data_IF_280262985691
#
_entry.id   IF_280262985691
#
_cell.length_a   1.000
_cell.length_b   1.000
_cell.length_c   1.000
_cell.angle_alpha   90.00
_cell.angle_beta   90.00
_cell.angle_gamma   90.00
#
_symmetry.space_group_name_H-M   'P 1'
#
loop_
_entity.id
_entity.type
_entity.pdbx_description
1 polymer ?
#
# COMPACT_ATOMS: atom_id res chain seq x y z
N UNK A 1 -1.82 10.52 -31.79
CA UNK A 1 -1.74 11.90 -31.70
C UNK A 1 -2.16 12.53 -29.87
N UNK A 2 -1.99 13.60 -29.21
CA UNK A 2 -2.51 13.91 -28.31
C UNK A 2 -3.27 14.78 -28.41
N UNK A 3 -4.45 15.00 -27.86
CA UNK A 3 -5.66 16.10 -27.78
C UNK A 3 -5.60 17.21 -27.83
N UNK A 4 -5.53 18.63 -28.17
CA UNK A 4 -4.85 19.87 -28.12
C UNK A 4 -5.35 20.40 -26.53
N UNK A 5 -5.98 19.82 -25.62
CA UNK A 5 -6.36 19.96 -23.93
C UNK A 5 -5.06 19.47 -23.70
N UNK A 6 -4.60 18.02 -23.92
CA UNK A 6 -3.19 17.64 -23.23
C UNK A 6 -2.33 18.08 -23.41
N UNK A 7 -1.81 19.30 -25.14
CA UNK A 7 -1.02 19.54 -25.28
C UNK A 7 -0.82 20.92 -24.17
N UNK A 8 -1.66 21.85 -24.03
CA UNK A 8 -1.71 22.68 -23.34
C UNK A 8 -1.25 21.97 -21.58
N UNK A 9 -1.56 21.26 -21.27
CA UNK A 9 -1.46 20.81 -19.81
C UNK A 9 0.51 20.07 -19.86
N UNK A 10 0.77 19.93 -21.08
CA UNK A 10 2.18 19.43 -21.33
C UNK A 10 3.30 20.86 -21.03
N UNK A 11 2.79 21.69 -21.75
CA UNK A 11 3.09 23.44 -21.48
C UNK A 11 2.96 23.84 -19.85
N UNK A 12 1.52 23.60 -19.17
CA UNK A 12 1.52 24.04 -18.12
C UNK A 12 2.75 22.96 -16.56
N UNK A 13 2.49 21.73 -17.26
CA UNK A 13 3.06 20.97 -16.53
C UNK A 13 5.26 20.77 -16.38
N UNK A 14 5.21 21.08 -18.09
CA UNK A 14 6.98 21.95 -17.96
C UNK A 14 7.22 23.12 -17.21
N UNK A 15 6.02 24.12 -17.73
CA UNK A 15 6.75 25.18 -17.11
C UNK A 15 6.64 24.77 -15.36
N UNK A 16 5.22 24.10 -14.33
CA UNK A 16 6.03 23.77 -13.21
C UNK A 16 7.15 23.12 -12.97
N UNK A 17 7.27 22.53 -13.80
CA UNK A 17 8.71 21.81 -13.48
C UNK A 17 10.34 21.94 -13.88
N UNK A 18 9.91 23.45 -14.43
CA UNK A 18 11.34 24.06 -14.58
C UNK A 18 11.11 25.42 -13.56
N UNK A 19 10.15 25.74 -12.72
CA UNK A 19 9.68 26.71 -11.81
C UNK A 19 10.12 25.78 -10.73
N UNK A 20 9.56 24.47 -10.14
CA UNK A 20 10.69 23.67 -8.97
C UNK A 20 11.75 23.58 -9.44
N UNK A 21 12.96 23.44 -10.83
CA UNK A 21 14.50 22.96 -10.84
C UNK A 21 14.80 24.77 -10.10
N UNK A 22 14.21 25.89 -11.13
CA UNK A 22 14.92 27.63 -10.59
C UNK A 22 14.83 27.55 -9.18
N UNK A 23 13.76 27.40 -8.22
CA UNK A 23 13.49 27.32 -7.62
C UNK A 23 14.55 26.85 -6.46
N UNK A 24 14.45 25.51 -6.62
CA UNK A 24 15.38 24.89 -5.84
C UNK A 24 16.96 25.27 -5.52
N UNK A 25 17.24 25.85 -7.34
CA UNK A 25 18.62 26.31 -7.68
C UNK A 25 18.77 27.67 -7.38
N UNK A 26 17.87 28.23 -6.46
CA UNK A 26 17.96 30.04 -6.28
C UNK A 26 17.85 29.76 -4.71
N UNK A 27 17.44 28.76 -3.92
CA UNK A 27 17.77 28.58 -2.49
C UNK A 27 19.28 27.84 -2.59
N UNK A 28 19.70 27.15 -3.66
CA UNK A 28 21.38 26.58 -3.36
C UNK A 28 21.77 28.29 -3.34
N UNK A 29 21.29 29.41 -4.01
CA UNK A 29 22.17 30.70 -3.93
C UNK A 29 22.74 30.49 -5.62
N UNK A 30 22.03 29.98 -6.52
CA UNK A 30 21.91 29.94 -8.10
C UNK A 30 21.83 31.44 -8.50
N UNK A 31 22.09 32.21 -9.66
CA UNK A 31 21.87 33.29 -10.11
C UNK A 31 21.76 33.33 -11.57
N UNK A 32 21.34 34.17 -12.49
CA UNK A 32 21.24 33.83 -13.64
C UNK A 32 22.38 34.82 -14.27
N UNK A 33 22.84 33.73 -15.18
CA UNK A 33 23.91 34.26 -16.14
C UNK A 33 23.98 33.80 -17.75
N UNK A 34 24.73 33.78 -18.62
CA UNK A 34 24.97 34.12 -19.84
C UNK A 34 25.44 32.34 -20.13
N UNK A 35 26.29 31.75 -19.45
CA UNK A 35 26.86 30.65 -18.96
C UNK A 35 26.94 29.61 -17.74
N UNK A 36 26.53 28.83 -17.60
CA UNK A 36 26.74 27.73 -16.82
C UNK A 36 28.19 28.49 -16.11
N UNK A 37 28.07 28.76 -15.01
CA UNK A 37 29.58 29.19 -14.41
C UNK A 37 28.97 28.85 -12.75
N UNK A 38 30.19 27.35 -12.41
CA UNK A 38 29.87 26.77 -10.85
C UNK A 38 30.41 27.60 -9.94
N UNK A 39 31.91 28.11 -10.43
CA UNK A 39 32.35 29.10 -9.49
C UNK A 39 31.15 30.23 -8.78
N UNK A 40 30.65 30.75 -9.85
CA UNK A 40 29.60 32.20 -9.51
C UNK A 40 28.27 32.16 -9.26
N UNK A 41 28.33 30.37 -9.04
CA UNK A 41 26.65 29.52 -9.19
C UNK A 41 25.72 30.51 -10.11
N UNK A 42 25.90 30.72 -11.57
CA UNK A 42 25.54 31.42 -12.95
C UNK A 42 24.89 29.64 -13.40
N UNK A 43 23.38 30.22 -14.18
CA UNK A 43 22.80 29.36 -15.03
C UNK A 43 22.40 30.12 -15.86
N UNK A 44 22.04 30.06 -17.57
CA UNK A 44 21.52 30.47 -18.39
C UNK A 44 19.61 29.94 -18.49
N UNK A 45 19.12 28.87 -17.97
CA UNK A 45 18.12 28.60 -17.77
C UNK A 45 17.21 29.31 -16.28
N UNK A 46 17.96 30.21 -15.28
CA UNK A 46 17.37 30.73 -14.84
C UNK A 46 16.46 32.02 -15.02
N UNK A 47 15.71 31.61 -15.94
CA UNK A 47 14.90 32.89 -16.65
C UNK A 47 13.66 32.08 -16.68
N UNK A 48 12.67 33.04 -17.07
CA UNK A 48 11.42 32.65 -17.12
C UNK A 48 11.23 31.36 -18.31
N UNK A 49 9.94 30.68 -18.30
CA UNK A 49 9.96 28.77 -18.86
C UNK A 49 9.60 29.45 -20.05
N UNK A 50 9.08 30.83 -20.85
CA UNK A 50 8.89 31.17 -22.16
C UNK A 50 9.45 32.25 -22.72
N UNK A 51 10.79 32.16 -22.00
CA UNK A 51 12.59 32.83 -22.62
C UNK A 51 13.39 32.10 -22.81
N UNK A 52 13.27 30.42 -22.27
CA UNK A 52 13.85 29.52 -22.62
C UNK A 52 14.04 29.08 -24.35
N UNK A 53 15.31 28.90 -24.46
CA UNK A 53 15.52 27.94 -26.09
C UNK A 53 14.70 27.12 -26.17
N UNK A 54 14.36 26.98 -27.82
CA UNK A 54 13.36 26.06 -28.08
C UNK A 54 14.32 24.39 -28.05
N UNK A 55 15.09 24.10 -27.48
CA UNK A 55 15.95 22.93 -27.48
C UNK A 55 15.74 22.46 -25.95
N UNK A 56 15.88 23.60 -25.33
CA UNK A 56 15.70 23.40 -23.65
C UNK A 56 13.96 23.30 -23.48
N UNK A 57 13.03 23.73 -24.02
CA UNK A 57 11.86 23.38 -24.17
C UNK A 57 12.00 22.11 -24.75
N UNK A 58 12.03 21.67 -25.50
CA UNK A 58 11.92 20.26 -26.30
C UNK A 58 12.10 18.92 -24.94
N UNK A 59 13.48 19.18 -24.74
CA UNK A 59 14.01 18.50 -23.37
C UNK A 59 12.82 18.27 -22.29
N UNK A 60 11.81 19.60 -22.07
CA UNK A 60 11.10 19.45 -20.72
C UNK A 60 9.90 18.90 -21.08
N UNK A 61 9.33 19.49 -22.34
CA UNK A 61 8.13 18.75 -23.30
C UNK A 61 8.25 17.34 -23.24
N UNK A 62 9.19 16.35 -23.94
CA UNK A 62 9.44 15.46 -24.47
C UNK A 62 9.22 14.38 -23.38
N UNK A 63 9.20 14.53 -22.14
CA UNK A 63 9.64 13.29 -21.58
C UNK A 63 7.80 13.25 -20.68
N UNK A 64 7.03 14.44 -21.00
CA UNK A 64 5.87 14.45 -20.54
C UNK A 64 4.82 13.84 -21.53
N UNK A 65 5.28 14.52 -23.24
CA UNK A 65 4.86 13.77 -24.10
C UNK A 65 4.67 12.95 -24.11
N UNK A 66 5.81 11.75 -24.02
CA UNK A 66 6.03 10.55 -24.35
C UNK A 66 5.03 9.62 -22.78
N UNK A 67 5.50 10.14 -21.53
CA UNK A 67 4.65 9.55 -20.68
C UNK A 67 3.18 9.33 -21.49
N UNK A 68 2.35 10.92 -21.61
CA UNK A 68 0.68 10.86 -21.52
C UNK A 68 0.49 9.69 -22.80
N UNK A 69 1.14 10.20 -24.13
CA UNK A 69 1.23 9.03 -25.31
C UNK A 69 1.07 7.31 -24.77
N UNK A 70 1.92 7.30 -23.89
CA UNK A 70 2.39 5.63 -23.28
C UNK A 70 0.62 5.09 -22.30
N UNK A 71 0.19 6.18 -21.84
CA UNK A 71 -1.01 5.64 -20.56
C UNK A 71 -2.31 5.13 -21.48
N UNK A 72 -2.31 5.57 -22.72
CA UNK A 72 -3.09 4.08 -23.37
C UNK A 72 -2.60 3.12 -23.32
N UNK A 73 -1.29 2.81 -24.10
CA UNK A 73 -0.73 1.74 -24.48
C UNK A 73 -0.43 0.92 -22.70
N UNK A 74 -0.65 1.54 -21.35
CA UNK A 74 -0.21 1.16 -20.24
C UNK A 74 -1.84 0.27 -19.58
N UNK A 75 -2.98 0.22 -20.39
CA UNK A 75 -3.77 0.19 -20.22
C UNK A 75 -4.56 1.35 -18.96
N UNK A 76 -4.77 2.44 -19.25
CA UNK A 76 -5.19 3.35 -18.23
C UNK A 76 -6.20 4.44 -19.44
N UNK A 77 -7.00 5.18 -18.90
CA UNK A 77 -7.38 6.20 -19.38
C UNK A 77 -7.66 7.30 -18.33
N UNK A 78 -7.44 8.69 -19.04
CA UNK A 78 -7.81 9.89 -18.73
C UNK A 78 -9.14 10.64 -18.58
N UNK A 79 -9.70 10.73 -18.24
CA UNK A 79 -11.28 11.11 -17.93
C UNK A 79 -11.39 12.33 -17.58
N UNK A 80 -11.41 13.51 -18.34
CA UNK A 80 -11.75 14.74 -18.10
C UNK A 80 -13.25 14.46 -17.21
N UNK A 81 -12.97 15.40 -15.49
CA UNK A 81 -13.70 15.98 -14.73
C UNK A 81 -14.23 16.83 -15.37
N UNK A 82 -15.90 17.06 -15.28
CA UNK A 82 -16.64 18.79 -15.72
C UNK A 82 -16.63 19.50 -13.78
N UNK A 83 -15.88 19.10 -13.39
CA UNK A 83 -15.97 19.65 -11.68
C UNK A 83 -14.29 20.61 -12.07
N UNK A 84 -15.11 22.18 -12.66
CA UNK A 84 -13.64 22.61 -13.26
C UNK A 84 -13.33 22.59 -12.16
N UNK A 85 -11.78 22.80 -12.86
CA UNK A 85 -10.36 22.64 -11.79
C UNK A 85 -10.57 22.47 -10.58
N UNK A 86 -10.74 21.40 -9.63
CA UNK A 86 -10.93 21.18 -8.45
C UNK A 86 -9.43 21.69 -7.59
N UNK A 87 -9.44 23.43 -7.91
CA UNK A 87 -8.12 23.75 -6.84
C UNK A 87 -8.05 22.96 -5.52
N UNK A 88 -7.53 21.69 -5.47
CA UNK A 88 -6.78 21.56 -4.56
C UNK A 88 -5.63 22.17 -4.45
N UNK A 89 -5.63 23.20 -3.68
CA UNK A 89 -4.49 24.75 -4.20
C UNK A 89 -3.12 24.01 -3.54
N UNK A 90 -2.48 23.75 -4.81
CA UNK A 90 -1.10 23.20 -4.69
C UNK A 90 -0.83 24.80 -4.06
N UNK A 91 -0.05 24.81 -2.70
CA UNK A 91 0.71 26.07 -2.67
C UNK A 91 1.66 26.29 -2.89
N UNK A 92 1.86 27.69 -3.45
CA UNK A 92 3.32 27.68 -3.82
C UNK A 92 4.34 27.48 -2.46
N UNK A 93 5.50 27.02 -2.92
CA UNK A 93 6.21 27.36 -2.07
C UNK A 93 6.70 28.50 -1.78
N UNK A 94 6.64 29.01 -0.37
CA UNK A 94 6.97 30.12 -0.31
C UNK A 94 7.93 30.22 0.83
N UNK A 95 9.41 31.17 0.01
CA UNK A 95 10.86 31.64 0.35
C UNK A 95 10.22 32.57 1.97
N UNK A 96 11.15 32.41 2.76
CA UNK A 96 11.46 32.82 3.49
C UNK A 96 11.90 34.67 3.40
N UNK A 97 11.20 35.45 3.14
CA UNK A 97 12.10 36.71 2.89
C UNK A 97 13.72 37.23 3.22
N UNK A 98 14.46 36.21 2.63
CA UNK A 98 16.15 37.69 2.92
C UNK A 98 15.67 38.54 1.91
N UNK A 99 16.07 39.55 2.67
CA UNK A 99 15.84 41.14 2.27
C UNK A 99 17.85 41.19 1.56
N UNK A 100 17.72 40.70 0.23
CA UNK A 100 18.92 41.01 -0.63
C UNK A 100 18.23 41.73 -2.39
N UNK A 101 18.72 42.98 -2.15
CA UNK A 101 17.94 43.69 -3.26
C UNK A 101 19.06 43.50 -4.68
N UNK A 102 19.62 42.23 -5.05
CA UNK A 102 20.45 41.93 -6.31
C UNK A 102 20.24 41.26 -6.62
N UNK A 103 19.01 40.38 -6.88
CA UNK A 103 18.32 39.16 -7.93
C UNK A 103 17.51 39.85 -9.27
N UNK A 104 17.03 39.18 -10.02
CA UNK A 104 16.58 39.62 -11.31
C UNK A 104 14.93 39.20 -11.22
N UNK A 105 14.25 39.60 -12.18
CA UNK A 105 12.81 39.74 -12.31
C UNK A 105 12.19 38.59 -12.42
N UNK A 106 13.20 37.45 -12.36
CA UNK A 106 12.16 36.18 -11.97
C UNK A 106 12.29 35.81 -10.76
N UNK A 107 11.18 35.20 -10.24
CA UNK A 107 10.29 34.62 -8.72
C UNK A 107 9.73 33.20 -9.59
N UNK A 108 10.38 32.30 -9.74
CA UNK A 108 9.59 31.02 -10.20
C UNK A 108 8.82 30.65 -8.99
N UNK A 109 7.37 30.00 -9.19
CA UNK A 109 6.31 29.49 -8.53
C UNK A 109 6.18 27.66 -8.80
N UNK A 110 7.35 27.73 -7.85
CA UNK A 110 7.10 26.15 -7.40
C UNK A 110 5.78 25.67 -6.58
N UNK A 111 5.29 24.79 -7.37
CA UNK A 111 4.23 24.28 -6.65
C UNK A 111 4.68 22.91 -5.80
N UNK A 112 3.73 22.80 -4.75
CA UNK A 112 3.78 21.66 -3.72
C UNK A 112 2.73 20.38 -3.49
N UNK A 113 3.37 19.39 -4.52
CA UNK A 113 2.36 18.48 -4.75
C UNK A 113 1.97 17.21 -3.30
N UNK A 114 2.79 17.58 -2.22
CA UNK A 114 2.44 16.67 -1.25
C UNK A 114 0.91 16.87 -1.01
N UNK A 115 -0.03 17.82 -0.84
CA UNK A 115 -1.32 17.98 -0.49
C UNK A 115 -1.80 17.34 -1.59
N UNK A 116 -1.45 16.64 -2.09
CA UNK A 116 -2.24 16.04 -3.43
C UNK A 116 -2.28 14.12 -3.14
N UNK A 117 -3.21 13.67 -2.29
CA UNK A 117 -3.47 12.28 -2.08
C UNK A 117 -3.80 11.13 -2.75
N UNK A 118 -2.73 10.64 -3.51
CA UNK A 118 -2.87 9.41 -4.65
C UNK A 118 -3.70 7.94 -4.25
N UNK A 119 -4.73 8.30 -5.06
CA UNK A 119 -5.79 6.62 -5.16
C UNK A 119 -4.36 5.48 -6.12
N UNK A 120 -5.18 4.10 -5.51
CA UNK A 120 -4.50 3.06 -5.67
C UNK A 120 -3.93 3.20 -7.69
N UNK A 121 -4.97 3.64 -8.25
CA UNK A 121 -5.01 4.09 -9.88
C UNK A 121 -3.90 5.00 -10.00
N UNK A 122 -3.82 5.73 -9.33
CA UNK A 122 -2.76 7.20 -9.45
C UNK A 122 -1.21 6.34 -9.42
N UNK A 123 -1.23 5.75 -7.85
CA UNK A 123 -0.18 4.94 -7.77
C UNK A 123 0.29 3.86 -9.03
N UNK A 124 -0.30 2.94 -9.46
CA UNK A 124 -0.43 1.90 -10.13
C UNK A 124 0.64 2.58 -11.26
N UNK A 125 -0.50 3.67 -11.92
CA UNK A 125 0.35 4.18 -13.12
C UNK A 125 1.46 4.91 -13.12
N UNK A 126 1.62 5.46 -12.11
CA UNK A 126 3.00 6.43 -11.74
C UNK A 126 4.40 5.26 -11.69
N UNK A 127 3.80 4.11 -11.29
CA UNK A 127 4.70 3.18 -11.32
C UNK A 127 5.11 2.31 -12.87
N UNK A 128 3.86 2.38 -13.19
CA UNK A 128 4.18 1.89 -14.76
C UNK A 128 4.52 2.75 -15.85
N UNK A 129 4.63 4.10 -15.61
CA UNK A 129 5.02 5.05 -16.13
C UNK A 129 6.77 5.01 -16.07
N UNK A 130 7.06 4.37 -14.75
CA UNK A 130 8.43 4.94 -14.87
C UNK A 130 8.84 3.57 -15.31
N UNK A 131 8.37 2.24 -15.02
CA UNK A 131 8.87 1.15 -15.69
C UNK A 131 9.06 1.25 -17.06
N UNK A 132 8.41 2.36 -17.75
CA UNK A 132 7.88 2.59 -19.31
C UNK A 132 9.24 3.42 -19.50
N UNK A 133 9.54 4.14 -18.90
CA UNK A 133 11.16 5.19 -19.07
C UNK A 133 11.67 4.52 -18.53
N UNK A 134 12.07 3.42 -17.66
CA UNK A 134 13.48 2.83 -17.46
C UNK A 134 13.16 1.91 -18.94
N UNK A 135 12.42 1.33 -19.21
CA UNK A 135 12.70 0.37 -20.13
C UNK A 135 13.20 1.12 -21.64
N UNK A 136 12.62 2.28 -22.08
CA UNK A 136 12.73 3.23 -22.90
C UNK A 136 14.61 3.27 -22.81
N UNK A 137 14.81 3.91 -21.72
CA UNK A 137 16.36 4.12 -21.09
C UNK A 137 17.30 2.76 -21.52
N UNK A 138 16.83 1.52 -20.64
CA UNK A 138 17.39 0.67 -20.83
C UNK A 138 17.42 0.18 -22.51
N UNK A 139 16.83 0.27 -23.28
CA UNK A 139 17.04 0.29 -24.74
C UNK A 139 17.90 0.74 -25.52
N UNK A 140 18.01 2.03 -25.17
CA UNK A 140 18.51 3.51 -25.97
C UNK A 140 20.19 3.14 -25.20
N UNK A 141 20.22 2.85 -24.24
CA UNK A 141 21.55 2.32 -23.56
C UNK A 141 22.50 0.93 -24.21
N UNK A 142 21.23 0.24 -24.29
CA UNK A 142 21.90 -1.07 -25.24
C UNK A 142 22.15 -0.77 -26.53
N UNK A 143 21.65 0.10 -27.03
CA UNK A 143 22.02 0.39 -28.84
C UNK A 143 23.26 1.20 -28.59
N UNK A 144 23.54 1.97 -27.51
CA UNK A 144 25.11 3.14 -27.35
C UNK A 144 25.91 1.95 -26.87
N UNK A 145 25.69 1.32 -26.23
CA UNK A 145 26.74 0.32 -26.05
C UNK A 145 26.98 -1.29 -27.42
N UNK A 146 26.00 -1.06 -27.98
CA UNK A 146 26.08 -2.05 -28.89
C UNK A 146 27.03 -1.36 -29.97
N UNK A 147 26.69 0.05 -30.62
CA UNK A 147 27.54 1.02 -31.48
C UNK A 147 28.86 0.90 -30.92
N UNK A 148 29.58 0.96 -29.34
CA UNK A 148 30.53 1.49 -28.98
C UNK A 148 31.34 0.00 -29.51
N UNK A 149 30.95 -0.71 -29.20
CA UNK A 149 31.22 -2.49 -28.62
C UNK A 149 31.24 -3.66 -27.82
N UNK A 150 30.06 -2.63 -27.21
CA UNK A 150 29.89 -4.09 -25.85
C UNK A 150 30.27 -2.53 -24.73
N UNK A 151 29.57 -3.49 -23.38
CA UNK A 151 30.16 -2.94 -22.45
C UNK A 151 28.65 -3.02 -21.21
N UNK A 152 28.44 -3.28 -19.97
CA UNK A 152 28.15 -3.01 -18.96
C UNK A 152 27.60 -1.93 -18.14
N UNK A 153 26.65 -1.82 -17.64
CA UNK A 153 25.94 -0.59 -16.86
C UNK A 153 24.98 -1.16 -15.69
N UNK A 154 25.54 -1.02 -14.27
CA UNK A 154 24.92 -1.43 -13.00
C UNK A 154 23.19 -1.21 -12.99
N UNK A 155 22.71 -0.16 -13.90
CA UNK A 155 21.32 -0.37 -13.80
C UNK A 155 20.95 -0.65 -15.07
N UNK A 156 21.36 -1.57 -15.23
CA UNK A 156 21.03 -2.24 -16.98
C UNK A 156 20.00 -3.51 -15.97
N UNK A 157 19.07 -3.90 -15.61
CA UNK A 157 18.73 -4.46 -14.93
C UNK A 157 16.57 -4.57 -14.93
N UNK A 158 16.24 -5.44 -15.09
CA UNK A 158 14.48 -5.04 -14.98
C UNK A 158 14.18 -4.29 -13.69
N UNK A 159 13.25 -2.97 -14.48
CA UNK A 159 12.91 -2.45 -12.90
C UNK A 159 12.92 -3.11 -11.85
N UNK A 160 11.87 -3.83 -11.62
CA UNK A 160 11.65 -4.71 -10.37
C UNK A 160 12.72 -4.65 -9.46
N UNK A 161 14.08 -5.12 -9.74
CA UNK A 161 15.21 -5.09 -9.06
C UNK A 161 15.98 -4.43 -8.74
N UNK A 162 15.60 -2.96 -9.38
CA UNK A 162 16.44 -1.75 -9.18
C UNK A 162 15.69 -1.22 -7.07
N UNK A 163 17.23 -0.94 -6.90
CA UNK A 163 16.63 -0.67 -5.23
C UNK A 163 15.70 1.04 -5.28
N UNK A 164 15.23 0.99 -4.40
CA UNK A 164 14.26 2.31 -3.78
C UNK A 164 15.26 3.60 -4.53
N UNK A 165 16.16 3.79 -3.73
CA UNK A 165 17.16 4.77 -4.23
C UNK A 165 17.38 5.34 -5.86
N UNK A 166 17.36 3.95 -6.57
CA UNK A 166 17.25 3.96 -8.12
C UNK A 166 16.15 4.63 -8.24
N UNK A 167 15.08 3.93 -8.38
CA UNK A 167 13.61 4.36 -8.81
C UNK A 167 13.12 5.78 -7.95
N UNK A 168 13.58 6.07 -7.23
CA UNK A 168 13.38 7.53 -6.37
C UNK A 168 12.90 8.37 -7.44
N UNK A 169 13.93 8.80 -8.10
CA UNK A 169 14.30 10.13 -9.19
C UNK A 169 12.51 9.74 -9.82
N UNK A 170 13.01 8.47 -10.74
CA UNK A 170 11.94 8.54 -11.83
C UNK A 170 10.58 9.02 -11.35
N UNK A 171 10.39 7.58 -10.17
CA UNK A 171 8.85 7.19 -9.53
C UNK A 171 8.72 9.22 -8.92
N UNK A 172 9.32 9.76 -8.09
CA UNK A 172 8.94 11.12 -7.80
C UNK A 172 8.38 11.89 -8.95
N UNK A 173 9.04 12.17 -10.36
CA UNK A 173 8.61 12.33 -11.42
C UNK A 173 7.44 12.55 -12.07
N UNK A 174 7.43 10.84 -12.00
CA UNK A 174 5.98 10.49 -12.50
C UNK A 174 4.95 10.58 -10.87
N UNK A 175 4.82 10.55 -10.04
CA UNK A 175 4.11 10.58 -9.15
C UNK A 175 3.73 12.13 -8.82
N UNK A 176 4.31 13.09 -9.01
CA UNK A 176 4.20 14.57 -9.53
C UNK A 176 3.39 14.85 -10.69
N UNK A 177 3.66 13.90 -11.85
CA UNK A 177 3.00 14.33 -13.18
C UNK A 177 1.44 13.94 -13.03
N UNK A 178 1.31 12.49 -12.16
CA UNK A 178 -0.31 11.88 -11.84
C UNK A 178 -0.91 12.68 -10.81
N UNK A 179 -0.30 13.26 -10.07
CA UNK A 179 -0.76 14.65 -8.90
C UNK A 179 -1.51 15.43 -10.10
N UNK A 180 -0.56 16.49 -10.47
CA UNK A 180 -0.47 17.40 -11.77
C UNK A 180 -1.83 17.12 -12.77
N UNK A 181 -1.81 15.99 -13.07
CA UNK A 181 -2.91 15.75 -13.85
C UNK A 181 -4.25 15.23 -13.30
N UNK A 182 -4.13 15.45 -12.10
CA UNK A 182 -5.27 15.14 -11.36
C UNK A 182 -5.76 16.72 -10.68
N UNK A 183 -4.73 17.72 -10.34
CA UNK A 183 -5.07 18.92 -9.94
C UNK A 183 -5.66 19.78 -11.22
N UNK A 184 -5.27 19.52 -12.65
CA UNK A 184 -5.78 19.70 -13.92
C UNK A 184 -6.98 19.80 -14.12
N UNK A 185 -7.77 18.57 -13.49
CA UNK A 185 -9.24 17.91 -13.51
C UNK A 185 -9.28 16.68 -14.29
N UNK A 186 -7.75 16.10 -14.79
CA UNK A 186 -8.11 14.55 -14.85
C UNK A 186 -8.40 13.47 -14.10
N UNK A 187 -8.92 12.82 -14.35
CA UNK A 187 -9.50 11.20 -13.20
C UNK A 187 -8.71 10.15 -14.20
N UNK A 188 -7.37 9.57 -13.56
CA UNK A 188 -7.35 7.98 -13.92
C UNK A 188 -8.24 7.19 -13.86
N UNK A 189 -8.42 6.00 -14.96
CA UNK A 189 -8.99 5.01 -14.72
C UNK A 189 -7.93 3.89 -15.64
N UNK A 190 -8.20 3.08 -14.60
CA UNK A 190 -7.64 1.48 -15.06
C UNK A 190 -8.51 0.94 -16.11
N UNK A 191 -8.16 0.53 -17.16
CA UNK A 191 -8.90 -0.08 -18.54
C UNK A 191 -8.94 -1.29 -18.59
N UNK A 192 -9.82 -1.79 -17.44
CA UNK A 192 -9.78 -3.31 -17.79
C UNK A 192 -10.04 -4.32 -18.97
N UNK A 193 -9.06 -4.15 -19.56
CA UNK A 193 -9.85 -4.55 -21.04
C UNK A 193 -8.00 -5.39 -21.42
N UNK A 194 -7.64 -6.63 -20.57
CA UNK A 194 -7.26 -7.80 -21.29
C UNK A 194 -7.21 -8.80 -20.53
N UNK A 195 -8.16 -8.88 -19.46
CA UNK A 195 -9.03 -10.20 -18.30
C UNK A 195 -10.25 -11.17 -19.78
N UNK A 196 -10.42 -10.10 -20.58
CA UNK A 196 -11.47 -10.21 -21.58
C UNK A 196 -10.86 -11.67 -22.75
N UNK A 197 -9.50 -11.19 -23.54
CA UNK A 197 -9.43 -11.91 -24.32
C UNK A 197 -8.86 -13.41 -24.50
N UNK A 198 -8.08 -12.77 -23.12
CA UNK A 198 -7.37 -14.28 -22.93
C UNK A 198 -8.09 -15.60 -22.30
N UNK A 199 -9.12 -14.95 -21.89
CA UNK A 199 -10.37 -15.61 -21.05
C UNK A 199 -11.16 -16.50 -22.10
N UNK A 200 -11.52 -15.63 -23.39
CA UNK A 200 -12.73 -16.33 -24.23
C UNK A 200 -12.07 -17.43 -24.95
N UNK A 201 -10.72 -17.88 -25.06
CA UNK A 201 -10.23 -19.14 -25.40
C UNK A 201 -9.88 -20.12 -24.44
N UNK A 202 -10.58 -20.06 -22.86
CA UNK A 202 -10.49 -21.38 -22.49
C UNK A 202 -12.15 -21.40 -22.15
N UNK A 203 -12.27 -22.95 -22.74
CA UNK A 203 -13.42 -23.36 -22.05
C UNK A 203 -14.26 -23.20 -20.97
N UNK A 204 -15.35 -23.37 -20.84
CA UNK A 204 -16.46 -22.58 -19.53
C UNK A 204 -16.28 -23.27 -18.58
N UNK A 205 -15.19 -23.11 -17.78
CA UNK A 205 -15.63 -23.32 -16.12
C UNK A 205 -16.33 -22.38 -15.26
N UNK A 206 -17.17 -22.47 -14.85
CA UNK A 206 -18.10 -21.61 -14.41
C UNK A 206 -17.74 -21.57 -12.89
N UNK A 207 -16.83 -20.56 -12.93
CA UNK A 207 -16.01 -20.22 -11.21
C UNK A 207 -14.74 -19.28 -10.93
N UNK A 208 -15.14 -18.49 -12.15
CA UNK A 208 -13.83 -17.72 -11.93
C UNK A 208 -14.05 -16.27 -12.26
N UNK A 209 -16.13 -16.06 -12.01
CA UNK A 209 -16.26 -14.44 -12.00
C UNK A 209 -16.08 -14.27 -10.87
N UNK A 210 -16.50 -14.35 -9.45
CA UNK A 210 -17.05 -14.16 -8.11
C UNK A 210 -15.85 -14.38 -7.40
N UNK A 211 -14.58 -14.87 -7.70
CA UNK A 211 -12.91 -14.65 -7.40
C UNK A 211 -12.41 -13.37 -7.24
N UNK A 212 -12.51 -13.20 -8.58
CA UNK A 212 -12.04 -11.73 -9.10
C UNK A 212 -12.86 -10.45 -8.54
N UNK A 213 -14.11 -10.57 -8.25
CA UNK A 213 -14.63 -9.55 -7.64
C UNK A 213 -14.50 -9.70 -6.34
N UNK A 214 -14.27 -10.54 -5.58
CA UNK A 214 -14.18 -10.44 -4.30
C UNK A 214 -12.65 -10.03 -3.81
N UNK A 215 -12.02 -10.35 -5.09
CA UNK A 215 -9.96 -10.11 -5.04
C UNK A 215 -10.22 -8.62 -4.77
N UNK A 216 -11.19 -7.42 -5.12
CA UNK A 216 -10.69 -6.42 -5.75
C UNK A 216 -11.81 -5.59 -4.45
N UNK A 217 -11.91 -6.45 -3.25
CA UNK A 217 -12.83 -5.53 -2.43
C UNK A 217 -11.92 -5.93 -0.83
N UNK A 218 -11.88 -4.03 -0.07
CA UNK A 218 -10.97 -4.18 0.69
C UNK A 218 -11.40 -5.11 1.88
N UNK A 219 -12.40 -5.62 2.54
CA UNK A 219 -12.01 -6.40 3.14
C UNK A 219 -11.81 -7.80 2.96
N UNK A 220 -11.78 -8.16 1.68
CA UNK A 220 -11.25 -9.40 1.56
C UNK A 220 -9.47 -9.35 1.28
N UNK A 221 -9.35 -7.96 0.48
CA UNK A 221 -7.64 -7.82 1.20
C UNK A 221 -6.99 -7.49 2.30
N UNK A 222 -7.67 -6.77 3.36
CA UNK A 222 -7.55 -7.24 4.31
C UNK A 222 -7.46 -8.42 5.01
N UNK A 223 -8.49 -9.08 4.97
CA UNK A 223 -8.49 -10.64 5.32
C UNK A 223 -7.50 -11.28 4.92
N UNK A 224 -7.14 -11.20 4.19
CA UNK A 224 -5.90 -12.06 3.60
C UNK A 224 -4.54 -11.50 4.05
N UNK A 225 -4.54 -10.10 4.03
CA UNK A 225 -3.32 -9.85 5.19
C UNK A 225 -3.35 -10.47 5.97
N UNK A 226 -4.62 -10.39 6.84
CA UNK A 226 -4.70 -10.86 8.55
C UNK A 226 -4.44 -12.03 8.90
N UNK A 227 -4.88 -13.42 7.69
CA UNK A 227 -4.80 -14.42 7.71
C UNK A 227 -3.22 -14.60 7.92
N UNK A 228 -2.40 -14.06 6.66
CA UNK A 228 -1.16 -14.44 6.62
C UNK A 228 -0.25 -13.86 7.48
N UNK A 229 -0.93 -12.52 8.78
CA UNK A 229 0.26 -12.76 9.85
C UNK A 229 -0.12 -13.26 10.78
N UNK A 230 -1.46 -13.88 10.97
CA UNK A 230 -1.38 -15.20 11.61
C UNK A 230 -0.34 -16.56 11.39
N UNK A 231 -0.47 -16.55 10.19
CA UNK A 231 0.25 -17.97 9.62
C UNK A 231 1.37 -17.83 10.43
N UNK A 232 2.52 -16.75 9.60
CA UNK A 232 3.39 -15.95 9.97
C UNK A 232 4.25 -16.08 11.68
N UNK A 233 2.82 -15.55 12.66
CA UNK A 233 3.16 -15.69 13.85
C UNK A 233 2.28 -17.21 14.29
N UNK A 234 2.16 -17.68 13.79
CA UNK A 234 1.87 -19.39 14.36
C UNK A 234 3.40 -20.47 13.77
N UNK A 235 4.30 -19.77 12.99
CA UNK A 235 5.82 -20.87 12.99
C UNK A 235 6.63 -19.66 13.42
N UNK A 236 6.46 -18.85 13.67
CA UNK A 236 7.42 -17.70 14.33
C UNK A 236 7.47 -17.99 15.84
N UNK A 237 6.29 -17.76 16.01
CA UNK A 237 6.07 -18.00 17.32
C UNK A 237 6.61 -19.19 18.58
N UNK A 238 7.55 -19.29 18.81
CA UNK A 238 7.97 -20.18 20.36
C UNK A 238 7.78 -20.40 21.21
N UNK A 239 7.07 -21.35 22.25
CA UNK A 239 7.01 -21.45 23.75
C UNK A 239 8.10 -21.23 24.30
N UNK A 240 7.72 -20.11 25.53
CA UNK A 240 8.42 -19.99 26.40
C UNK A 240 9.39 -21.51 27.05
N UNK A 241 10.50 -21.43 27.05
CA UNK A 241 11.28 -22.58 27.24
C UNK A 241 11.95 -22.09 28.62
N UNK A 242 11.70 -22.76 30.00
CA UNK A 242 12.49 -22.32 30.90
C UNK A 242 13.91 -22.83 30.83
N UNK A 243 14.66 -21.76 31.11
CA UNK A 243 16.09 -21.77 31.14
C UNK A 243 16.52 -23.07 31.91
N UNK A 244 17.37 -23.88 31.32
CA UNK A 244 17.37 -24.68 32.49
C UNK A 244 18.35 -24.73 33.72
N UNK A 245 18.47 -25.24 34.64
CA UNK A 245 19.30 -25.72 36.13
C UNK A 245 20.45 -25.04 35.72
N UNK A 246 21.28 -24.19 36.43
CA UNK A 246 22.32 -23.81 36.15
C UNK A 246 22.92 -23.62 34.98
N UNK A 247 22.09 -23.20 33.97
CA UNK A 247 22.09 -22.51 32.51
C UNK A 247 23.11 -20.56 33.17
N UNK A 248 24.49 -20.46 32.62
CA UNK A 248 25.06 -19.21 32.85
C UNK A 248 24.77 -18.69 31.40
N UNK A 249 23.70 -19.61 30.71
CA UNK A 249 23.31 -18.30 29.20
C UNK A 249 21.95 -18.07 29.61
N UNK A 250 21.70 -16.64 29.68
CA UNK A 250 20.45 -15.83 29.70
C UNK A 250 19.83 -16.39 28.37
N UNK A 251 19.36 -17.40 28.19
CA UNK A 251 18.14 -17.78 27.03
C UNK A 251 17.24 -16.90 26.54
N UNK A 252 17.56 -15.59 26.89
CA UNK A 252 16.68 -14.62 25.91
C UNK A 252 16.40 -14.77 24.39
N UNK A 253 15.26 -15.60 24.19
CA UNK A 253 14.80 -15.51 23.22
C UNK A 253 14.09 -14.49 22.73
N UNK A 254 15.04 -13.45 21.89
CA UNK A 254 14.81 -12.21 21.68
C UNK A 254 13.87 -12.26 20.66
N UNK A 255 11.99 -11.83 21.18
CA UNK A 255 10.68 -11.88 20.30
C UNK A 255 11.47 -11.34 18.69
N UNK A 256 10.73 -11.87 17.56
CA UNK A 256 11.12 -11.42 16.28
C UNK A 256 10.37 -10.31 15.96
N UNK A 257 10.78 -9.47 14.83
CA UNK A 257 9.96 -7.84 14.99
C UNK A 257 8.24 -8.65 14.32
N UNK A 258 8.95 -9.32 13.47
CA UNK A 258 7.26 -10.09 13.31
C UNK A 258 5.69 -10.44 14.42
N UNK A 259 6.52 -11.24 15.47
CA UNK A 259 5.96 -11.36 16.42
C UNK A 259 5.20 -10.19 17.23
N UNK A 260 6.07 -9.39 17.38
CA UNK A 260 6.41 -7.99 18.48
C UNK A 260 4.79 -7.07 17.23
N UNK A 261 5.11 -6.91 16.22
CA UNK A 261 4.60 -6.83 15.30
C UNK A 261 2.94 -7.23 15.09
N UNK A 262 2.75 -8.27 14.97
CA UNK A 262 1.47 -9.62 15.62
C UNK A 262 0.98 -8.60 17.05
N UNK A 263 1.21 -8.82 17.75
CA UNK A 263 1.14 -8.72 18.96
C UNK A 263 0.21 -6.91 19.08
N UNK A 264 1.38 -5.89 18.78
CA UNK A 264 1.05 -4.18 18.88
C UNK A 264 0.01 -3.97 17.87
N UNK A 265 0.47 -4.47 16.86
CA UNK A 265 -0.47 -4.11 15.51
C UNK A 265 -1.25 -4.60 14.92
N UNK A 266 -1.20 -5.68 14.75
CA UNK A 266 -2.53 -6.99 13.73
C UNK A 266 -3.42 -7.32 14.96
N UNK A 267 -3.23 -7.59 15.65
CA UNK A 267 -4.11 -7.67 17.13
C UNK A 267 -5.21 -6.40 17.37
N UNK A 268 -4.57 -5.58 18.11
CA UNK A 268 -5.29 -4.36 17.73
C UNK A 268 -5.79 -3.60 16.47
N UNK A 269 -5.37 -4.17 15.65
CA UNK A 269 -6.38 -3.87 14.23
C UNK A 269 -7.51 -4.96 13.87
N UNK A 270 -7.40 -6.36 14.04
CA UNK A 270 -8.43 -7.10 14.24
C UNK A 270 -9.51 -6.73 15.29
N UNK A 271 -9.13 -6.31 16.39
CA UNK A 271 -10.23 -5.86 17.38
C UNK A 271 -10.99 -4.54 16.78
N UNK A 272 -10.41 -3.65 16.57
CA UNK A 272 -10.96 -2.64 16.09
C UNK A 272 -11.67 -2.15 14.75
N UNK A 273 -11.44 -3.19 13.85
CA UNK A 273 -11.97 -3.43 12.46
C UNK A 273 -13.44 -4.02 12.57
N UNK A 274 -13.11 -5.40 13.26
CA UNK A 274 -14.59 -5.85 13.51
C UNK A 274 -15.39 -5.62 14.57
N UNK A 275 -15.45 -4.78 15.57
CA UNK A 275 -16.01 -3.84 16.15
C UNK A 275 -16.48 -3.18 15.45
N UNK A 276 -16.24 -2.44 14.42
CA UNK A 276 -16.55 -1.61 13.99
C UNK A 276 -17.31 -1.66 12.54
N UNK A 277 -16.84 -2.61 11.85
CA UNK A 277 -17.64 -3.29 10.88
C UNK A 277 -18.47 -4.80 11.25
N UNK A 278 -18.81 -4.74 12.33
CA UNK A 278 -19.88 -6.47 12.77
C UNK A 278 -20.87 -6.55 11.81
N UNK A 279 -21.86 -5.31 11.46
CA UNK A 279 -22.92 -5.89 10.60
C UNK A 279 -22.57 -6.06 9.11
N UNK A 280 -21.59 -5.49 8.59
CA UNK A 280 -20.96 -5.90 7.30
C UNK A 280 -20.79 -7.35 7.30
N UNK A 281 -20.22 -8.53 8.42
CA UNK A 281 -20.18 -9.49 8.24
C UNK A 281 -21.01 -10.05 8.29
N UNK A 282 -22.46 -9.97 9.05
CA UNK A 282 -23.68 -10.70 9.87
C UNK A 282 -24.52 -10.52 8.70
N UNK A 283 -25.02 -9.07 7.87
CA UNK A 283 -25.77 -8.97 7.10
C UNK A 283 -26.32 -10.37 6.05
N UNK A 284 -27.03 -11.02 5.57
CA UNK A 284 -27.47 -11.40 4.45
C UNK A 284 -27.93 -10.53 3.65
N UNK A 285 -27.61 -11.41 2.14
CA UNK A 285 -27.61 -10.57 1.18
C UNK A 285 -28.91 -10.35 0.72
N UNK A 286 -30.25 -10.90 1.46
CA UNK A 286 -31.33 -10.30 1.12
C UNK A 286 -32.04 -8.96 1.03
N UNK A 287 -31.20 -8.18 2.06
CA UNK A 287 -31.59 -6.79 2.49
C UNK A 287 -31.54 -6.11 1.05
N UNK A 288 -32.46 -5.38 0.15
CA UNK A 288 -32.13 -4.91 -1.01
C UNK A 288 -32.02 -3.19 -0.61
N UNK A 289 -31.00 -2.70 0.30
CA UNK A 289 -31.28 -1.55 0.43
C UNK A 289 -30.11 -1.04 1.26
N UNK A 290 -28.94 -0.01 0.67
CA UNK A 290 -28.04 0.27 1.24
C UNK A 290 -26.62 0.33 1.95
N UNK A 291 -27.13 -1.20 2.23
CA UNK A 291 -25.92 -1.70 3.02
C UNK A 291 -24.78 -2.54 2.12
N UNK A 292 -23.86 -1.94 2.31
CA UNK A 292 -22.52 -3.04 1.67
C UNK A 292 -22.50 -4.35 2.46
N UNK A 293 -22.87 -5.98 1.90
CA UNK A 293 -22.42 -6.78 2.49
C UNK A 293 -21.53 -7.57 2.29
N UNK A 294 -20.84 -8.78 3.34
CA UNK A 294 -19.89 -9.46 2.66
C UNK A 294 -20.07 -10.45 1.99
N UNK A 295 -19.24 -11.50 1.00
CA UNK A 295 -19.36 -12.00 0.14
C UNK A 295 -19.22 -13.12 0.99
N UNK A 296 -19.63 -14.34 0.25
CA UNK A 296 -19.98 -15.30 1.13
C UNK A 296 -18.25 -16.16 1.39
N UNK A 297 -17.15 -15.86 0.58
CA UNK A 297 -15.78 -15.85 0.56
C UNK A 297 -15.11 -15.14 2.15
N UNK A 298 -15.75 -13.76 2.02
CA UNK A 298 -15.39 -12.93 3.18
C UNK A 298 -15.68 -13.53 4.51
N UNK A 299 -16.99 -13.90 4.71
CA UNK A 299 -17.43 -14.82 5.54
C UNK A 299 -17.15 -15.79 5.80
N UNK A 300 -15.94 -16.93 4.85
CA UNK A 300 -15.39 -17.86 5.01
C UNK A 300 -14.26 -17.67 5.63
N UNK A 301 -13.56 -16.57 5.03
CA UNK A 301 -12.30 -15.98 5.62
C UNK A 301 -11.93 -15.19 7.24
N UNK A 302 -13.48 -14.90 7.55
CA UNK A 302 -13.79 -14.51 8.82
C UNK A 302 -13.38 -15.22 9.53
N UNK A 303 -14.66 -16.51 9.33
CA UNK A 303 -14.00 -17.51 9.65
C UNK A 303 -13.22 -18.18 10.44
N UNK A 304 -12.22 -18.38 9.15
CA UNK A 304 -11.11 -19.07 9.49
C UNK A 304 -10.34 -18.38 10.17
N UNK A 305 -10.01 -16.74 10.04
CA UNK A 305 -9.15 -15.89 11.24
C UNK A 305 -9.62 -16.22 12.47
N UNK A 306 -10.34 -16.40 13.05
CA UNK A 306 -11.40 -16.44 14.34
C UNK A 306 -10.37 -18.01 14.47
N UNK A 307 -11.16 -19.34 14.21
CA UNK A 307 -10.06 -20.59 13.81
C UNK A 307 -8.80 -20.91 14.48
N UNK A 308 -7.89 -20.08 13.36
CA UNK A 308 -7.12 -19.60 13.20
C UNK A 308 -6.26 -19.31 14.72
N UNK A 309 -6.78 -17.78 14.85
CA UNK A 309 -6.22 -17.52 15.93
C UNK A 309 -6.25 -18.13 17.31
N UNK A 310 -7.69 -18.64 17.55
CA UNK A 310 -7.68 -19.39 18.67
C UNK A 310 -6.84 -20.70 18.85
N UNK A 311 -6.93 -21.56 17.60
CA UNK A 311 -5.87 -22.73 17.88
C UNK A 311 -4.22 -22.21 18.38
N UNK A 312 -4.11 -20.83 17.69
CA UNK A 312 -2.57 -20.13 18.00
C UNK A 312 -2.38 -20.18 19.27
N UNK A 313 -3.50 -19.41 19.95
CA UNK A 313 -3.48 -18.93 21.33
C UNK A 313 -3.52 -20.41 21.87
N UNK A 314 -4.47 -21.61 21.83
CA UNK A 314 -4.09 -22.54 22.71
C UNK A 314 -3.07 -23.51 22.70
N UNK A 315 -2.26 -23.34 21.41
CA UNK A 315 -1.05 -24.21 21.04
C UNK A 315 -0.05 -23.34 21.49
N UNK A 316 0.56 -22.09 21.97
CA UNK A 316 1.17 -21.07 21.77
C UNK A 316 0.83 -20.51 23.31
N UNK A 317 -0.44 -20.76 24.05
CA UNK A 317 -0.85 -19.48 25.41
C UNK A 317 0.60 -19.33 26.08
N UNK A 318 1.97 -19.99 26.16
CA UNK A 318 2.56 -19.63 27.38
C UNK A 318 3.52 -18.49 26.55
N UNK A 319 3.67 -18.06 25.19
CA UNK A 319 4.37 -17.44 24.32
C UNK A 319 3.62 -15.94 24.12
N UNK A 320 2.14 -15.96 24.32
CA UNK A 320 1.14 -14.48 24.43
C UNK A 320 1.77 -13.70 25.19
N UNK A 321 1.87 -13.97 26.26
CA UNK A 321 2.48 -13.44 28.12
C UNK A 321 1.57 -12.35 27.83
N UNK A 322 1.57 -10.97 27.83
CA UNK A 322 0.66 -9.83 27.77
C UNK A 322 -0.17 -9.51 26.67
N UNK A 323 0.21 -10.29 25.58
CA UNK A 323 -0.90 -10.08 24.80
C UNK A 323 -2.21 -11.06 24.67
N UNK A 324 -2.33 -12.42 25.87
CA UNK A 324 -3.29 -12.70 25.76
C UNK A 324 -4.84 -11.78 25.88
N UNK A 325 -4.52 -10.97 26.96
CA UNK A 325 -5.64 -9.93 26.76
C UNK A 325 -5.98 -9.62 25.83
N UNK A 326 -5.36 -9.19 24.92
CA UNK A 326 -5.70 -8.33 23.59
C UNK A 326 -6.21 -9.53 22.90
N UNK A 327 -5.58 -10.77 22.62
CA UNK A 327 -5.61 -11.90 21.42
C UNK A 327 -7.03 -12.31 22.61
N UNK A 328 -7.94 -12.28 23.50
CA UNK A 328 -9.20 -13.04 24.15
C UNK A 328 -10.09 -11.91 23.67
N UNK A 329 -9.93 -10.37 23.51
CA UNK A 329 -10.86 -9.44 22.78
C UNK A 329 -10.94 -9.74 21.51
N UNK A 330 -9.87 -10.06 20.57
CA UNK A 330 -10.10 -10.36 19.81
C UNK A 330 -10.98 -11.45 18.98
N UNK A 331 -10.99 -12.38 19.46
CA UNK A 331 -11.48 -14.09 19.94
C UNK A 331 -13.32 -13.03 20.37
N UNK A 332 -13.57 -12.25 21.24
CA UNK A 332 -14.88 -11.83 21.63
C UNK A 332 -15.52 -11.34 20.33
N UNK A 333 -14.94 -10.15 19.58
CA UNK A 333 -15.65 -9.62 18.98
C UNK A 333 -15.53 -10.27 17.31
N UNK A 334 -15.08 -11.21 17.08
CA UNK A 334 -14.80 -11.84 15.80
C UNK A 334 -15.80 -12.92 15.93
N UNK A 335 -16.31 -13.30 17.18
CA UNK A 335 -17.30 -14.20 17.00
C UNK A 335 -18.56 -13.56 17.17
N UNK A 336 -18.47 -12.34 17.34
CA UNK A 336 -20.10 -11.42 17.20
C UNK A 336 -19.92 -11.22 15.41
N UNK A 337 -19.25 -11.25 15.01
CA UNK A 337 -18.94 -10.52 13.37
C UNK A 337 -19.01 -11.27 12.32
N UNK A 338 -19.01 -13.28 13.28
CA UNK A 338 -18.81 -14.60 12.33
C UNK A 338 -20.66 -14.54 11.93
N UNK A 339 -20.94 -14.97 10.40
CA UNK A 339 -22.21 -15.45 10.08
C UNK A 339 -22.34 -16.81 10.16
N UNK A 340 -21.66 -17.83 10.71
CA UNK A 340 -21.81 -19.32 11.43
C UNK A 340 -22.74 -20.09 10.44
N UNK A 341 -23.87 -19.19 10.09
CA UNK A 341 -25.08 -20.39 9.86
C UNK A 341 -24.55 -20.23 8.14
N UNK A 342 -24.28 -18.69 7.85
CA UNK A 342 -23.74 -18.72 6.10
C UNK A 342 -22.79 -19.65 5.64
N UNK A 343 -21.94 -19.46 6.53
CA UNK A 343 -20.22 -20.46 7.01
C UNK A 343 -20.61 -22.04 6.61
N UNK A 344 -21.75 -22.30 7.52
CA UNK A 344 -21.87 -23.94 7.24
C UNK A 344 -22.78 -24.10 6.21
N UNK A 345 -23.26 -23.42 5.50
CA UNK A 345 -24.08 -24.01 4.52
C UNK A 345 -23.57 -23.65 3.04
N UNK A 346 -22.53 -23.04 3.18
CA UNK A 346 -22.08 -22.32 1.91
C UNK A 346 -20.07 -22.89 1.65
N UNK A 347 -19.86 -23.36 2.79
CA UNK A 347 -18.25 -24.01 2.68
C UNK A 347 -18.15 -25.23 3.81
N UNK A 348 -18.31 -26.37 2.92
CA UNK A 348 -18.52 -27.64 3.87
C UNK A 348 -17.29 -28.37 4.23
N UNK A 349 -16.24 -27.70 3.68
CA UNK A 349 -14.18 -27.91 3.83
C UNK A 349 -14.21 -27.31 5.13
N UNK A 350 -14.54 -26.14 5.48
CA UNK A 350 -14.21 -24.75 6.31
C UNK A 350 -14.98 -25.69 7.70
N UNK A 351 -16.20 -26.30 7.65
CA UNK A 351 -16.65 -26.86 8.66
C UNK A 351 -15.72 -28.14 9.28
N UNK A 352 -15.62 -28.70 8.48
CA UNK A 352 -14.59 -30.00 8.30
C UNK A 352 -13.61 -29.98 8.98
N UNK A 353 -12.44 -28.79 8.37
CA UNK A 353 -11.54 -28.77 8.78
C UNK A 353 -11.10 -27.71 9.53
N UNK A 354 -11.96 -27.05 10.12
CA UNK A 354 -11.25 -25.97 11.16
C UNK A 354 -12.66 -25.96 12.08
N UNK A 355 -13.72 -25.89 11.91
CA UNK A 355 -15.13 -25.17 13.14
C UNK A 355 -15.19 -26.84 13.90
N UNK A 356 -14.74 -28.05 12.96
CA UNK A 356 -15.07 -29.42 14.14
C UNK A 356 -13.77 -29.09 14.81
N UNK A 357 -12.73 -29.32 14.65
CA UNK A 357 -11.38 -29.23 15.34
C UNK A 357 -11.57 -28.78 16.27
N UNK A 358 -12.13 -27.20 16.36
CA UNK A 358 -12.25 -26.06 17.25
C UNK A 358 -12.95 -26.64 18.55
N UNK A 359 -14.13 -27.19 17.86
CA UNK A 359 -14.95 -27.58 19.43
C UNK A 359 -15.04 -28.76 19.98
N UNK A 360 -14.29 -29.77 19.45
CA UNK A 360 -13.37 -30.83 19.88
C UNK A 360 -12.31 -30.03 21.24
N UNK A 361 -11.40 -29.12 20.27
CA UNK A 361 -10.70 -28.73 21.23
C UNK A 361 -11.20 -27.99 22.31
N UNK A 362 -12.07 -26.99 22.24
CA UNK A 362 -12.92 -25.86 23.28
C UNK A 362 -14.15 -26.95 24.28
N UNK A 363 -14.00 -28.29 23.41
CA UNK A 363 -14.79 -29.45 24.51
C UNK A 363 -13.60 -29.88 25.63
N UNK A 364 -12.33 -30.29 25.36
CA UNK A 364 -11.24 -30.65 25.79
C UNK A 364 -10.75 -29.73 26.78
N UNK A 365 -10.68 -28.53 26.24
CA UNK A 365 -10.35 -27.08 27.28
C UNK A 365 -11.25 -26.89 28.22
N UNK A 366 -12.45 -27.05 28.16
CA UNK A 366 -13.47 -26.88 29.13
C UNK A 366 -13.28 -28.00 30.42
N UNK A 367 -12.97 -29.95 29.50
CA UNK A 367 -12.99 -30.61 30.58
C UNK A 367 -12.02 -30.05 31.43
N UNK A 368 -10.99 -29.63 31.08
CA UNK A 368 -9.54 -29.60 31.55
C UNK A 368 -9.52 -28.55 32.87
N UNK A 369 -10.69 -27.66 32.50
CA UNK A 369 -10.67 -26.42 33.60
C UNK A 369 -11.60 -27.05 34.52
N UNK A 370 -12.56 -27.72 34.11
CA UNK A 370 -13.52 -28.04 35.22
C UNK A 370 -12.56 -29.20 36.24
N UNK A 371 -11.86 -30.20 35.70
CA UNK A 371 -10.83 -30.87 36.20
C UNK A 371 -10.32 -30.41 37.48
N UNK A 372 -9.55 -29.25 36.97
CA UNK A 372 -8.49 -28.20 37.52
C UNK A 372 -9.22 -27.92 38.31
N UNK A 373 -10.86 -27.30 38.60
CA UNK A 373 -11.73 -26.60 39.47
C UNK A 373 -11.69 -27.76 40.33
N UNK A 374 -12.41 -29.15 39.91
CA UNK A 374 -12.23 -30.32 41.07
C UNK A 374 -11.20 -30.65 41.86
N UNK A 375 -10.06 -30.27 41.19
CA UNK A 375 -8.89 -31.10 42.01
C UNK A 375 -8.38 -29.24 42.68
N UNK A 376 -9.15 -28.40 42.56
CA UNK A 376 -8.66 -26.86 43.40
C UNK A 376 -7.69 -26.58 43.11
N UNK A 377 -6.71 -26.73 41.73
CA UNK A 377 -5.74 -25.45 41.29
C UNK A 377 -5.81 -24.75 41.36
N UNK A 378 -6.86 -24.08 41.30
CA UNK A 378 -7.42 -22.64 40.95
C UNK A 378 -7.52 -21.73 41.71
N UNK A 379 -7.69 -22.60 43.50
CA UNK A 379 -7.85 -21.96 44.76
C UNK A 379 -7.06 -21.20 44.92
N UNK A 380 -5.42 -21.65 44.64
CA UNK A 380 -4.25 -20.90 44.93
C UNK A 380 -3.89 -19.88 43.97
N UNK A 381 -4.34 -19.49 42.92
CA UNK A 381 -4.35 -19.02 42.07
C UNK A 381 -3.40 -17.34 42.87
N UNK A 382 -2.94 -16.48 42.62
CA UNK A 382 -2.40 -15.82 43.17
C UNK A 382 -3.12 -14.52 43.00
N UNK A 383 -4.51 -13.87 43.34
CA UNK A 383 -5.08 -12.70 42.97
C UNK A 383 -6.83 -12.76 43.36
N UNK A 384 -6.89 -14.04 43.31
CA UNK A 384 -8.64 -14.31 43.62
C UNK A 384 -9.16 -14.33 45.15
N UNK A 385 -8.05 -13.86 46.14
CA UNK A 385 -8.87 -13.71 47.41
C UNK A 385 -9.33 -12.08 47.12
N UNK A 386 -10.75 -12.45 46.74
CA UNK A 386 -11.33 -11.21 47.08
C UNK A 386 -11.64 -11.70 49.06
N UNK A 387 -11.18 -11.03 49.31
CA UNK A 387 -11.05 -10.73 51.46
C UNK A 387 -12.92 -10.99 51.58
N UNK A 388 -13.30 -11.40 52.09
CA UNK A 388 -14.69 -11.80 51.95
C UNK A 388 -14.86 -10.65 52.98
N UNK A 389 -16.45 -10.33 52.86
CA UNK A 389 -16.95 -9.70 53.75
C UNK A 389 -16.20 -8.41 54.34
#
# INVERSE_FOLDING_TARGET
VLSPTLEDFVKAYAESVHDQWSYAKIEQGWTYGEQINDKFRQHPNLKPYKLLDRMDIVKLEDPIREALKSIEKLQFHLEKTDTGITRIATKPLQRKKQKDKSAPDYTPKALDYNSVTMNRDMQELSEALARNAHEIWAKQLKDRLAAIGGGLHSRLVPFELLTDKEKQKDLKFYQDLVKYLHTFGYRVVKTIHEINATISNLTPRVASMSTLINDKRFAYSLLEKLLEYVERASITMQNYKESSKFSLHETYRLTTKDVKFFGKVVLPLIEKYFQAHRNYFIVPPSLKTGSSYASVKEKEMSCSLFCKLAFLLRQKFSAFGNDVSITVRCLKVLVRAIDVSSVMKNSQEMVRASLLPLFNNIAEDLNQTVQNLEQRRYSNIKGTLQRGT
#
